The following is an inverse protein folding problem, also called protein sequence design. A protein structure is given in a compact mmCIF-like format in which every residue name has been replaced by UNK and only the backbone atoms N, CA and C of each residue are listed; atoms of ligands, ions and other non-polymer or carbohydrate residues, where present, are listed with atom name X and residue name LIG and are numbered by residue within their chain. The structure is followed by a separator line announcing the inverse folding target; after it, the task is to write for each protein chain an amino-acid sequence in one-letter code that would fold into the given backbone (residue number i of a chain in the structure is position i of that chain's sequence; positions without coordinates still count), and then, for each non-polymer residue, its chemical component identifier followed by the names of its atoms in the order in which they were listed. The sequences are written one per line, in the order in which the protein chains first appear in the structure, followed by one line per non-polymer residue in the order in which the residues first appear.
data_IF_073953663116
#
_entry.id   IF_073953663116
#
_cell.length_a   1.000
_cell.length_b   1.000
_cell.length_c   1.000
_cell.angle_alpha   90.00
_cell.angle_beta   90.00
_cell.angle_gamma   90.00
#
_symmetry.space_group_name_H-M   'P 1'
#
loop_
_entity.id
_entity.type
_entity.pdbx_description
1 polymer ?
#
# COMPACT_ATOMS: atom_id res chain seq x y z
N UNK A 1 -16.82 -12.45 1.59
CA UNK A 1 -17.15 -11.89 2.94
C UNK A 1 -15.66 -11.79 3.25
N UNK A 2 -14.48 -12.34 3.16
CA UNK A 2 -13.05 -11.95 3.77
C UNK A 2 -12.28 -11.14 2.89
N UNK A 3 -11.92 -10.62 2.20
CA UNK A 3 -12.03 -9.20 1.61
C UNK A 3 -12.35 -7.92 2.69
N UNK A 4 -14.15 -8.64 2.56
CA UNK A 4 -14.85 -6.99 3.09
C UNK A 4 -14.08 -6.61 4.43
N UNK A 5 -14.05 -8.22 5.25
CA UNK A 5 -13.71 -7.81 6.64
C UNK A 5 -12.13 -7.53 6.86
N UNK A 6 -10.99 -7.79 5.53
CA UNK A 6 -10.06 -7.33 5.88
C UNK A 6 -10.20 -5.75 5.64
N UNK A 7 -11.16 -5.07 4.47
CA UNK A 7 -11.40 -4.07 4.05
C UNK A 7 -11.47 -2.89 5.62
N UNK A 8 -13.12 -3.68 6.26
CA UNK A 8 -13.01 -3.43 7.71
C UNK A 8 -12.02 -3.44 8.76
N UNK A 9 -11.04 -4.24 9.00
CA UNK A 9 -10.29 -4.03 9.61
C UNK A 9 -9.46 -2.83 9.54
N UNK A 10 -8.83 -3.08 7.86
CA UNK A 10 -8.40 -1.66 7.72
C UNK A 10 -8.51 -0.53 8.21
N UNK A 11 -9.95 -0.16 7.80
CA UNK A 11 -10.81 1.28 7.95
C UNK A 11 -10.60 0.92 9.81
N UNK A 12 -11.06 -0.23 10.52
CA UNK A 12 -10.84 0.05 11.82
C UNK A 12 -9.26 0.80 12.63
N UNK A 13 -8.44 0.24 12.07
CA UNK A 13 -7.19 0.78 12.07
C UNK A 13 -6.84 2.08 12.02
N UNK A 14 -7.13 2.30 10.82
CA UNK A 14 -6.85 3.56 10.21
C UNK A 14 -7.86 4.98 10.73
N UNK A 15 -9.35 4.54 11.31
CA UNK A 15 -9.63 5.15 12.14
C UNK A 15 -9.06 5.83 13.58
N UNK A 16 -8.65 4.69 13.99
CA UNK A 16 -7.57 4.93 15.23
C UNK A 16 -6.54 6.18 14.76
N UNK A 17 -5.85 6.09 13.50
CA UNK A 17 -4.88 6.88 13.07
C UNK A 17 -5.45 8.35 13.15
N UNK A 18 -6.69 8.52 12.16
CA UNK A 18 -7.38 9.88 12.26
C UNK A 18 -7.95 10.39 13.34
N UNK A 19 -8.48 9.44 14.50
CA UNK A 19 -8.77 10.26 15.58
C UNK A 19 -7.50 10.42 16.20
N UNK A 20 -6.35 10.57 16.27
CA UNK A 20 -4.87 10.58 16.87
C UNK A 20 -4.72 11.67 16.40
N UNK A 21 -4.90 11.98 14.97
CA UNK A 21 -3.88 12.91 14.19
C UNK A 21 -4.93 14.09 13.63
N UNK A 22 -5.78 13.91 13.27
CA UNK A 22 -6.97 15.09 12.70
C UNK A 22 -7.61 15.17 13.61
N UNK A 23 -8.00 14.74 15.21
CA UNK A 23 -8.24 15.35 16.54
C UNK A 23 -8.11 15.71 17.16
N UNK A 24 -7.12 15.32 17.89
CA UNK A 24 -5.94 15.26 18.85
C UNK A 24 -4.95 15.74 17.95
N UNK A 25 -4.75 15.87 16.97
CA UNK A 25 -3.52 17.03 16.35
C UNK A 25 -1.92 15.88 16.93
N UNK A 26 -2.24 14.80 17.15
CA UNK A 26 -1.03 14.30 17.07
C UNK A 26 0.27 14.14 15.69
N UNK A 27 1.22 13.85 16.37
CA UNK A 27 2.07 14.30 15.33
C UNK A 27 2.61 12.72 14.49
N UNK A 28 1.96 12.73 12.91
CA UNK A 28 1.36 12.29 12.37
C UNK A 28 3.44 10.58 12.43
N UNK A 29 3.77 11.08 11.77
CA UNK A 29 4.93 10.11 11.88
C UNK A 29 4.90 9.18 13.35
N UNK A 30 5.08 9.91 14.12
CA UNK A 30 4.99 9.54 15.68
C UNK A 30 4.06 8.22 15.74
N UNK A 31 2.39 9.07 15.32
CA UNK A 31 1.53 7.79 15.71
C UNK A 31 1.35 6.90 14.58
N UNK A 32 2.33 6.70 13.44
CA UNK A 32 2.21 6.05 12.63
C UNK A 32 3.37 4.94 12.96
N UNK A 33 4.69 4.73 13.15
CA UNK A 33 5.43 4.09 13.85
C UNK A 33 4.67 3.72 15.06
N UNK A 34 3.91 3.96 15.85
CA UNK A 34 3.57 3.84 17.24
C UNK A 34 2.25 2.36 16.69
N UNK A 35 1.67 2.99 15.70
CA UNK A 35 0.31 2.39 15.09
C UNK A 35 1.05 1.03 14.17
N UNK A 36 2.28 1.06 13.96
CA UNK A 36 2.92 -0.42 13.52
C UNK A 36 3.14 -1.32 14.09
N UNK A 37 3.67 -0.55 15.03
CA UNK A 37 4.02 -1.58 15.90
C UNK A 37 2.65 -2.17 17.51
N UNK A 38 2.10 -1.48 17.26
CA UNK A 38 0.57 -1.72 17.96
C UNK A 38 0.35 -3.00 17.24
N UNK A 39 0.12 -2.53 15.58
CA UNK A 39 -0.83 -3.65 14.60
C UNK A 39 -0.37 -4.90 14.13
N UNK A 40 1.09 -4.58 14.81
CA UNK A 40 2.17 -6.16 14.87
C UNK A 40 1.65 -6.76 16.24
N UNK A 41 1.88 -6.59 17.04
CA UNK A 41 1.86 -6.66 18.47
C UNK A 41 -0.05 -7.64 18.41
N UNK A 42 -0.71 -6.59 17.80
CA UNK A 42 -2.18 -7.30 17.75
C UNK A 42 -2.34 -8.32 16.95
N UNK A 43 -2.16 -8.35 15.91
CA UNK A 43 -1.85 -9.23 14.66
C UNK A 43 -1.84 -10.44 15.42
N UNK A 44 -0.30 -10.50 16.13
CA UNK A 44 0.29 -11.59 16.71
C UNK A 44 -0.47 -12.12 18.01
N UNK A 45 -0.93 -11.19 18.63
CA UNK A 45 -1.49 -11.62 19.58
C UNK A 45 -3.30 -12.15 19.58
N UNK A 46 -3.73 -11.78 18.28
CA UNK A 46 -4.81 -12.54 17.87
C UNK A 46 -4.73 -14.06 17.02
N UNK A 47 -3.89 -13.73 16.63
CA UNK A 47 -3.31 -14.95 15.97
C UNK A 47 -3.16 -16.06 16.73
N UNK A 48 -2.52 -16.07 17.20
CA UNK A 48 -1.61 -16.95 18.56
C UNK A 48 -2.99 -17.50 19.17
N UNK A 49 -3.41 -16.57 19.67
CA UNK A 49 -4.91 -16.80 20.36
C UNK A 49 -5.85 -17.51 19.68
N UNK A 50 -6.15 -17.77 18.45
CA UNK A 50 -6.96 -18.05 17.29
C UNK A 50 -6.19 -19.55 17.22
N UNK A 51 -4.91 -19.89 16.90
CA UNK A 51 -3.98 -20.82 16.80
C UNK A 51 -4.01 -21.91 17.75
N UNK A 52 -3.96 -21.42 19.27
CA UNK A 52 -4.02 -22.05 20.44
C UNK A 52 -5.42 -22.83 20.57
N UNK A 53 -6.62 -22.42 19.79
CA UNK A 53 -8.10 -22.85 19.63
C UNK A 53 -8.09 -24.07 18.41
N UNK A 54 -7.07 -23.56 17.28
CA UNK A 54 -7.33 -24.37 16.42
C UNK A 54 -7.08 -26.48 16.58
N UNK A 55 -7.68 -26.86 16.59
CA UNK A 55 -7.50 -28.31 16.89
C UNK A 55 -6.59 -28.86 15.83
N UNK A 56 -5.75 -28.41 15.24
CA UNK A 56 -5.04 -28.66 13.60
C UNK A 56 -3.80 -28.05 13.85
N UNK A 57 -3.50 -27.32 14.96
CA UNK A 57 -2.30 -26.19 15.59
C UNK A 57 -2.16 -25.31 14.18
N UNK A 58 -2.96 -25.36 12.91
CA UNK A 58 -2.83 -24.18 12.13
C UNK A 58 -3.46 -23.63 11.58
N UNK A 59 -3.60 -22.30 11.53
CA UNK A 59 -4.70 -21.15 10.89
C UNK A 59 -4.82 -21.13 9.46
N UNK A 60 -5.38 -22.03 8.72
CA UNK A 60 -5.49 -22.15 7.02
C UNK A 60 -7.02 -21.84 6.86
N UNK A 61 -7.05 -21.14 5.73
CA UNK A 61 -8.11 -20.35 4.80
C UNK A 61 -8.22 -21.88 4.26
N UNK A 62 -9.59 -22.38 4.13
CA UNK A 62 -10.33 -23.80 2.93
C UNK A 62 -9.48 -23.85 1.58
N UNK A 63 -9.34 -24.96 1.58
CA UNK A 63 -8.22 -25.12 0.30
C UNK A 63 -9.53 -24.62 -1.13
N UNK A 64 -10.85 -24.23 -0.99
CA UNK A 64 -11.64 -24.13 -2.00
C UNK A 64 -11.49 -22.42 -2.42
N UNK A 65 -11.33 -21.91 -1.24
CA UNK A 65 -10.85 -20.11 -1.33
C UNK A 65 -9.80 -20.24 -1.80
N UNK A 66 -8.32 -20.55 -1.62
CA UNK A 66 -7.14 -20.51 -2.26
C UNK A 66 -7.23 -21.28 -3.31
N UNK A 67 -8.00 -21.90 -4.19
CA UNK A 67 -7.98 -22.51 -5.33
C UNK A 67 -8.85 -21.39 -6.59
N UNK A 68 -9.51 -20.74 -5.65
CA UNK A 68 -10.49 -19.23 -6.74
C UNK A 68 -8.74 -18.30 -6.39
N UNK A 69 -8.42 -17.77 -6.03
CA UNK A 69 -7.22 -17.03 -5.67
C UNK A 69 -6.03 -17.26 -6.82
N UNK A 70 -5.85 -18.01 -7.24
CA UNK A 70 -4.86 -18.88 -8.37
C UNK A 70 -4.99 -18.10 -9.63
N UNK A 71 -3.58 -18.13 -10.39
CA UNK A 71 -3.80 -17.20 -11.60
C UNK A 71 -5.03 -17.42 -12.62
N UNK A 72 -5.29 -16.38 -12.95
CA UNK A 72 -6.48 -16.23 -14.05
C UNK A 72 -6.07 -17.08 -15.43
N UNK A 73 -6.70 -17.86 -15.91
CA UNK A 73 -6.10 -18.05 -17.44
C UNK A 73 -7.32 -17.41 -18.19
N UNK A 74 -7.02 -16.73 -19.15
CA UNK A 74 -8.18 -15.82 -20.18
C UNK A 74 -7.64 -17.07 -21.44
N UNK A 75 -8.87 -17.57 -21.79
CA UNK A 75 -8.78 -18.64 -23.03
C UNK A 75 -8.22 -17.27 -24.37
N UNK A 76 -7.80 -18.17 -24.87
CA UNK A 76 -6.95 -17.19 -26.34
C UNK A 76 -6.15 -16.00 -26.13
N UNK A 77 -6.66 -15.18 -24.67
CA UNK A 77 -5.74 -13.57 -24.74
C UNK A 77 -4.17 -14.48 -23.51
N UNK A 78 -4.42 -15.82 -22.94
CA UNK A 78 -3.18 -15.77 -22.19
C UNK A 78 -2.19 -16.85 -23.01
N UNK A 79 -2.89 -17.02 -24.37
CA UNK A 79 -2.26 -18.36 -25.15
C UNK A 79 -1.23 -17.40 -26.14
N UNK A 80 -1.28 -16.09 -26.07
CA UNK A 80 -0.08 -15.14 -27.22
C UNK A 80 1.30 -15.27 -26.56
N UNK A 81 1.74 -15.78 -27.17
CA UNK A 81 3.37 -15.66 -26.96
C UNK A 81 4.28 -14.81 -26.81
N UNK A 82 4.66 -14.13 -25.35
CA UNK A 82 4.91 -13.52 -24.74
C UNK A 82 4.21 -12.57 -23.84
N UNK A 83 3.37 -12.73 -24.62
CA UNK A 83 2.49 -11.14 -23.53
C UNK A 83 1.46 -11.95 -23.21
N UNK A 84 0.56 -13.10 -23.67
CA UNK A 84 -0.44 -13.73 -22.83
C UNK A 84 -0.13 -13.71 -21.36
N UNK A 85 1.23 -14.51 -21.00
CA UNK A 85 2.17 -14.64 -19.82
C UNK A 85 2.43 -13.34 -19.17
N UNK A 86 2.91 -12.26 -19.62
CA UNK A 86 3.05 -10.78 -18.83
C UNK A 86 1.95 -9.94 -19.26
N UNK A 87 1.02 -9.96 -19.30
CA UNK A 87 -0.55 -9.62 -18.96
C UNK A 87 -1.87 -10.28 -18.59
N UNK A 88 -1.72 -11.10 -18.71
CA UNK A 88 -2.96 -11.93 -18.71
C UNK A 88 -3.16 -13.49 -17.84
N UNK A 89 -2.06 -13.46 -17.23
CA UNK A 89 -2.05 -14.82 -16.06
C UNK A 89 -1.56 -14.65 -14.99
N UNK A 90 -2.87 -13.37 -14.65
CA UNK A 90 -2.05 -13.35 -13.26
C UNK A 90 -3.02 -13.49 -12.26
N UNK A 91 -2.98 -13.44 -10.89
CA UNK A 91 -3.93 -13.62 -9.73
C UNK A 91 -5.08 -12.52 -10.03
N UNK A 92 -6.52 -12.72 -9.21
CA UNK A 92 -7.55 -11.35 -9.48
C UNK A 92 -6.60 -10.43 -8.53
N UNK A 93 -5.99 -10.34 -7.74
CA UNK A 93 -5.56 -9.02 -6.83
C UNK A 93 -4.67 -8.38 -7.48
N UNK A 94 -3.97 -8.75 -8.72
CA UNK A 94 -2.80 -8.17 -9.22
C UNK A 94 -4.12 -7.09 -10.33
N UNK A 95 -5.42 -7.44 -10.74
CA UNK A 95 -5.87 -6.83 -11.62
C UNK A 95 -6.98 -6.06 -10.71
N UNK A 96 -7.42 -6.29 -9.55
CA UNK A 96 -7.80 -5.55 -8.43
C UNK A 96 -7.05 -4.07 -8.43
N UNK A 97 -6.14 -4.17 -8.11
CA UNK A 97 -4.81 -3.26 -7.63
C UNK A 97 -4.72 -2.41 -8.80
N UNK A 98 -4.29 -3.01 -10.11
CA UNK A 98 -4.02 -2.36 -11.31
C UNK A 98 -5.54 -1.11 -11.39
N UNK A 99 -6.89 -2.14 -11.14
CA UNK A 99 -8.16 -1.13 -11.74
C UNK A 99 -8.37 -0.42 -10.39
N UNK A 100 -7.68 -0.31 -9.16
CA UNK A 100 -8.16 0.45 -7.64
C UNK A 100 -6.96 1.63 -8.22
N UNK A 101 -5.94 1.47 -8.77
CA UNK A 101 -4.77 2.99 -9.28
C UNK A 101 -5.47 3.27 -10.52
N UNK A 102 -6.08 2.91 -11.10
CA UNK A 102 -6.57 3.70 -12.41
C UNK A 102 -7.73 4.49 -11.57
N UNK A 103 -8.87 3.52 -10.85
CA UNK A 103 -9.75 4.74 -10.13
C UNK A 103 -9.05 5.80 -9.39
N UNK A 104 -8.65 5.20 -8.49
CA UNK A 104 -7.68 6.23 -7.82
C UNK A 104 -6.86 7.43 -8.45
N UNK A 105 -6.40 7.72 -9.83
CA UNK A 105 -6.00 8.67 -10.39
C UNK A 105 -7.41 9.45 -11.36
N UNK A 106 -8.14 8.20 -11.67
CA UNK A 106 -9.57 9.18 -11.92
C UNK A 106 -9.69 10.28 -10.58
N UNK A 107 -10.32 9.57 -9.74
CA UNK A 107 -10.44 9.91 -8.22
C UNK A 107 -10.12 11.17 -7.96
N UNK A 108 -8.83 11.53 -8.16
CA UNK A 108 -7.42 12.61 -7.52
C UNK A 108 -8.00 13.62 -8.52
N UNK A 109 -7.96 13.41 -10.49
CA UNK A 109 -7.58 14.40 -11.27
C UNK A 109 -8.85 14.50 -12.21
N UNK A 110 -10.09 14.01 -11.75
CA UNK A 110 -10.61 14.04 -12.83
C UNK A 110 -11.99 14.03 -12.22
N UNK A 111 -12.08 14.24 -11.11
CA UNK A 111 -13.67 14.62 -9.59
C UNK A 111 -13.09 15.89 -9.05
N UNK A 112 -14.57 16.86 -8.92
CA UNK A 112 -14.45 18.13 -8.05
C UNK A 112 -13.84 17.28 -6.68
N UNK A 113 -14.49 16.34 -6.21
CA UNK A 113 -13.88 15.49 -4.48
C UNK A 113 -12.08 15.54 -4.65
N UNK A 114 -11.76 15.11 -5.75
CA UNK A 114 -10.39 14.72 -5.69
C UNK A 114 -9.04 15.91 -6.06
N UNK A 115 -10.15 17.29 -6.72
CA UNK A 115 -9.26 18.22 -7.05
C UNK A 115 -9.52 19.30 -5.36
N UNK A 116 -10.76 18.86 -4.35
CA UNK A 116 -10.73 19.34 -3.21
C UNK A 116 -9.72 18.85 -1.59
N UNK A 117 -9.32 17.30 -2.42
CA UNK A 117 -8.43 16.57 -1.45
C UNK A 117 -6.76 17.07 -1.91
N UNK A 118 -6.98 17.37 -3.25
CA UNK A 118 -5.40 18.07 -3.55
C UNK A 118 -5.27 19.38 -2.60
N UNK A 119 -6.01 20.38 -2.99
CA UNK A 119 -6.20 21.55 -2.47
C UNK A 119 -6.04 21.40 -0.89
N UNK A 120 -6.62 20.53 -0.14
CA UNK A 120 -6.23 20.37 1.09
C UNK A 120 -4.82 20.10 1.12
N UNK A 121 -4.13 18.91 0.47
CA UNK A 121 -3.08 18.52 0.70
C UNK A 121 -1.64 19.54 0.18
N UNK A 122 -2.17 20.71 -0.39
CA UNK A 122 -1.19 21.87 -0.91
C UNK A 122 -1.25 23.11 0.19
N UNK A 123 -2.47 23.47 0.15
CA UNK A 123 -2.76 24.41 1.61
C UNK A 123 -3.84 24.48 2.11
N UNK A 124 -4.28 23.71 3.62
CA UNK A 124 -5.60 23.35 4.18
C UNK A 124 -6.24 24.65 5.15
N UNK A 125 -5.58 25.55 4.58
CA UNK A 125 -6.17 27.06 5.11
C UNK A 125 -6.86 27.85 4.08
N UNK A 126 -6.14 27.78 2.97
CA UNK A 126 -6.63 28.38 1.51
C UNK A 126 -8.17 27.57 1.30
N UNK A 127 -7.88 26.03 1.26
CA UNK A 127 -9.22 25.21 1.31
C UNK A 127 -10.50 25.07 2.50
N UNK A 128 -9.92 25.98 3.63
CA UNK A 128 -11.04 25.83 4.98
C UNK A 128 -11.31 27.43 4.08
N UNK A 129 -10.94 28.15 4.03
CA UNK A 129 -11.54 29.45 3.77
C UNK A 129 -12.41 29.71 2.45
N UNK A 130 -11.93 28.46 1.20
CA UNK A 130 -12.91 28.32 -0.27
C UNK A 130 -14.16 27.56 0.32
N UNK A 131 -14.76 26.83 1.81
CA UNK A 131 -15.41 26.62 2.12
C UNK A 131 -15.45 24.95 2.31
N UNK A 132 -14.21 24.23 2.02
CA UNK A 132 -14.28 22.95 1.64
C UNK A 132 -13.87 22.54 3.35
N UNK A 133 -14.54 21.91 4.19
CA UNK A 133 -14.62 21.12 5.02
C UNK A 133 -13.03 19.89 5.23
N UNK A 134 -12.11 20.16 5.58
CA UNK A 134 -10.99 20.22 5.84
C UNK A 134 -10.59 18.26 6.62
N UNK A 135 -11.76 18.52 7.94
CA UNK A 135 -11.81 17.62 8.76
C UNK A 135 -12.47 16.25 7.97
N UNK A 136 -13.23 16.84 7.09
CA UNK A 136 -14.01 15.95 6.54
C UNK A 136 -13.74 14.82 5.89
N UNK A 137 -13.15 15.21 4.78
CA UNK A 137 -12.12 15.41 3.51
C UNK A 137 -10.99 14.16 4.32
N UNK A 138 -10.05 14.71 5.20
CA UNK A 138 -8.72 13.71 5.73
C UNK A 138 -9.53 12.72 6.40
N UNK A 139 -11.01 12.63 7.14
CA UNK A 139 -11.07 11.39 7.83
C UNK A 139 -11.50 10.19 6.77
N UNK A 140 -12.78 10.46 5.80
CA UNK A 140 -12.60 9.88 4.73
C UNK A 140 -11.31 9.38 3.76
N UNK A 141 -10.68 10.10 3.43
CA UNK A 141 -9.02 9.76 2.52
C UNK A 141 -8.59 8.87 3.59
N UNK A 142 -8.70 8.88 5.06
CA UNK A 142 -7.77 7.94 5.81
C UNK A 142 -8.32 6.71 5.98
N UNK A 143 -9.35 6.72 6.02
CA UNK A 143 -10.67 6.00 6.08
C UNK A 143 -10.41 4.92 4.66
N UNK A 144 -10.68 5.24 3.35
CA UNK A 144 -10.53 4.80 2.39
C UNK A 144 -8.99 4.21 1.96
N UNK A 145 -7.88 5.13 2.06
CA UNK A 145 -6.72 4.28 2.59
C UNK A 145 -6.66 3.46 3.49
N UNK A 146 -7.41 3.21 4.49
CA UNK A 146 -7.48 1.65 5.75
C UNK A 146 -8.40 0.94 4.76
N UNK A 147 -8.86 1.31 3.97
CA UNK A 147 -9.72 -0.17 3.13
C UNK A 147 -9.10 -0.81 2.46
N UNK A 148 -8.32 0.64 1.78
CA UNK A 148 -7.03 -0.40 0.62
C UNK A 148 -5.90 -0.85 1.37
N UNK A 149 -5.27 -0.63 2.16
CA UNK A 149 -4.48 -0.80 2.84
C UNK A 149 -4.62 -2.62 3.68
N UNK A 150 -6.43 -2.82 4.06
CA UNK A 150 -6.39 -3.93 4.41
C UNK A 150 -7.11 -5.31 3.28
N UNK A 151 -7.00 -4.14 2.19
CA UNK A 151 -7.06 -5.57 1.18
C UNK A 151 -5.72 -6.10 0.96
N UNK A 152 -4.65 -5.14 1.00
CA UNK A 152 -3.14 -5.27 0.46
C UNK A 152 -2.85 -6.75 1.65
N UNK A 153 -2.86 -5.90 2.90
CA UNK A 153 -2.89 -7.44 4.02
C UNK A 153 -3.62 -8.47 3.48
N UNK A 154 -4.89 -8.81 3.44
CA UNK A 154 -5.38 -9.92 2.94
C UNK A 154 -4.40 -10.45 1.82
N UNK A 155 -4.52 -9.50 0.60
CA UNK A 155 -3.75 -10.29 -0.33
C UNK A 155 -2.05 -11.14 0.15
N UNK A 156 -1.44 -10.35 1.04
CA UNK A 156 -0.29 -11.11 1.67
C UNK A 156 -0.74 -12.46 2.01
N UNK A 157 -1.83 -12.26 3.05
CA UNK A 157 -2.32 -13.60 3.92
C UNK A 157 -2.69 -14.87 2.71
N UNK A 158 -3.91 -14.47 1.54
CA UNK A 158 -4.16 -15.24 0.94
C UNK A 158 -3.23 -15.79 -0.42
N UNK A 159 -2.10 -14.92 -0.91
CA UNK A 159 -1.70 -15.44 -2.25
C UNK A 159 -0.05 -15.32 -1.43
N UNK A 160 0.63 -14.52 -0.97
CA UNK A 160 2.20 -14.53 -0.45
C UNK A 160 1.94 -15.59 0.30
N UNK A 161 1.48 -15.94 1.49
CA UNK A 161 1.80 -16.64 2.84
C UNK A 161 1.00 -17.84 2.20
N UNK A 162 0.36 -18.34 0.97
CA UNK A 162 -0.58 -19.44 0.63
C UNK A 162 -1.83 -20.14 1.39
N UNK A 163 -2.53 -18.81 2.19
CA UNK A 163 -3.75 -18.76 2.96
C UNK A 163 -3.44 -19.21 4.58
N UNK A 164 -2.03 -19.39 4.48
CA UNK A 164 -1.86 -19.93 6.16
C UNK A 164 -1.25 -18.78 6.70
N UNK A 165 -1.82 -18.29 8.08
CA UNK A 165 -1.34 -17.22 9.17
C UNK A 165 0.18 -17.95 9.86
N UNK A 166 1.04 -16.64 9.14
CA UNK A 166 2.38 -16.78 9.75
C UNK A 166 2.64 -15.21 10.50
N UNK A 167 3.33 -15.39 11.38
CA UNK A 167 3.54 -14.36 12.70
C UNK A 167 4.64 -13.53 10.98
N UNK A 168 4.27 -11.99 11.49
CA UNK A 168 5.18 -11.05 10.87
C UNK A 168 5.39 -11.17 9.33
N UNK A 169 4.22 -11.68 8.53
CA UNK A 169 3.88 -12.34 7.58
C UNK A 169 3.86 -10.63 6.79
N UNK A 170 3.85 -10.27 6.98
CA UNK A 170 3.54 -8.91 5.68
C UNK A 170 5.15 -8.32 5.73
N UNK A 171 6.06 -8.80 7.00
CA UNK A 171 7.88 -8.67 6.83
C UNK A 171 8.19 -7.21 6.06
N UNK A 172 7.81 -6.21 6.43
CA UNK A 172 8.27 -4.62 6.06
C UNK A 172 7.78 -4.41 4.37
N UNK A 173 7.19 -5.16 3.92
CA UNK A 173 6.73 -4.67 2.30
C UNK A 173 5.62 -3.44 2.62
N UNK A 174 5.05 -2.97 4.07
CA UNK A 174 4.59 -1.66 4.24
C UNK A 174 5.95 -0.34 3.63
N UNK A 175 7.09 -0.65 4.18
CA UNK A 175 8.45 0.24 4.00
C UNK A 175 8.41 -0.17 2.58
N UNK A 176 8.47 -0.85 1.61
CA UNK A 176 8.81 -0.69 0.15
C UNK A 176 7.92 0.03 -0.14
N UNK A 177 6.42 0.06 0.08
CA UNK A 177 5.06 0.84 -0.47
C UNK A 177 5.34 2.00 -0.04
N UNK A 178 5.65 2.23 1.01
CA UNK A 178 6.37 4.00 1.22
C UNK A 178 7.18 4.39 0.07
N UNK A 179 7.92 3.57 0.11
CA UNK A 179 9.55 4.00 -1.25
C UNK A 179 8.90 3.61 -2.65
N UNK A 180 7.93 2.92 -2.69
CA UNK A 180 7.06 3.08 -4.09
C UNK A 180 6.41 4.03 -3.63
N UNK A 181 5.71 4.39 -3.32
CA UNK A 181 4.50 6.30 -3.44
C UNK A 181 5.51 7.02 -3.82
N UNK A 182 7.19 7.78 -2.85
CA UNK A 182 7.84 8.38 -3.43
C UNK A 182 8.63 8.51 -4.47
N UNK A 183 9.13 6.96 -5.08
CA UNK A 183 9.13 6.87 -6.42
C UNK A 183 7.98 7.10 -7.64
N UNK A 184 7.15 6.65 -7.47
CA UNK A 184 6.40 7.31 -8.20
C UNK A 184 5.36 8.70 -8.05
N UNK A 185 5.92 9.95 -6.70
CA UNK A 185 5.53 11.09 -6.73
C UNK A 185 4.73 11.16 -6.95
N UNK A 186 4.05 10.61 -5.95
CA UNK A 186 2.49 10.65 -5.20
C UNK A 186 1.51 10.17 -6.71
N UNK A 187 1.66 10.31 -7.52
CA UNK A 187 0.80 9.77 -8.89
C UNK A 187 0.27 8.38 -8.74
N UNK A 188 -0.80 8.13 -8.93
CA UNK A 188 -1.43 6.66 -8.41
C UNK A 188 -1.18 5.97 -9.74
N UNK A 189 -1.06 6.74 -10.99
CA UNK A 189 -1.01 5.34 -12.35
C UNK A 189 0.60 5.33 -12.42
N UNK A 190 1.76 6.39 -11.96
CA UNK A 190 2.89 5.79 -11.90
C UNK A 190 3.12 4.50 -10.93
N UNK A 191 2.52 4.24 -9.66
CA UNK A 191 2.57 2.93 -8.91
C UNK A 191 2.31 2.12 -9.86
N UNK A 192 2.05 1.96 -10.77
CA UNK A 192 1.43 0.81 -11.71
C UNK A 192 3.00 0.37 -11.86
N UNK A 193 3.43 1.58 -12.65
CA UNK A 193 5.00 1.24 -13.76
C UNK A 193 5.80 0.69 -12.54
N UNK A 194 6.01 1.69 -11.04
CA UNK A 194 7.09 1.31 -10.15
C UNK A 194 6.97 -0.25 -9.50
N UNK A 195 5.58 -0.81 -9.59
CA UNK A 195 4.95 -2.04 -8.87
C UNK A 195 6.08 -2.97 -9.42
N UNK A 196 6.08 -2.72 -11.04
CA UNK A 196 6.42 -4.23 -11.50
C UNK A 196 7.86 -3.83 -11.30
N UNK A 197 8.40 -2.51 -11.79
CA UNK A 197 9.84 -2.39 -11.26
C UNK A 197 10.48 -3.06 -9.88
N UNK A 198 9.87 -2.65 -9.18
CA UNK A 198 9.93 -3.06 -7.89
C UNK A 198 9.82 -4.81 -7.58
N UNK A 199 9.27 -5.49 -8.00
CA UNK A 199 8.69 -6.26 -8.50
C UNK A 199 10.11 -7.20 -8.72
N UNK A 200 10.41 -7.12 -9.91
CA UNK A 200 11.06 -7.12 -10.74
C UNK A 200 12.60 -7.05 -9.96
N UNK A 201 12.94 -6.46 -8.84
CA UNK A 201 14.30 -6.07 -8.60
C UNK A 201 14.11 -7.04 -7.11
N UNK A 202 13.17 -7.21 -6.69
CA UNK A 202 13.30 -8.49 -5.29
C UNK A 202 12.85 -9.52 -6.08
N UNK A 203 12.95 -10.23 -6.90
CA UNK A 203 12.90 -11.82 -7.62
C UNK A 203 14.02 -11.55 -8.81
N UNK A 204 14.98 -10.49 -8.48
CA UNK A 204 16.15 -11.05 -9.24
C UNK A 204 17.24 -11.68 -8.17
N UNK A 205 17.37 -11.55 -6.81
CA UNK A 205 17.78 -12.34 -5.63
C UNK A 205 17.24 -14.13 -5.98
N UNK A 206 16.44 -14.25 -6.48
CA UNK A 206 16.53 -15.65 -7.15
C UNK A 206 17.14 -16.14 -8.28
N UNK A 207 17.58 -15.22 -9.46
CA UNK A 207 17.71 -15.47 -10.31
C UNK A 207 19.39 -15.56 -10.67
N UNK A 208 20.36 -14.95 -9.39
CA UNK A 208 21.00 -14.73 -9.61
C UNK A 208 22.18 -15.73 -8.68
N UNK A 209 23.01 -16.43 -9.41
CA UNK A 209 24.10 -17.77 -8.86
C UNK A 209 24.55 -17.60 -7.53
N UNK A 210 24.05 -18.24 -6.68
CA UNK A 210 24.90 -17.87 -5.20
C UNK A 210 26.52 -18.26 -4.86
N UNK A 211 26.61 -18.91 -6.27
CA UNK A 211 28.01 -19.80 -6.50
C UNK A 211 29.01 -18.52 -7.07
N UNK A 212 28.54 -17.77 -8.13
CA UNK A 212 29.34 -16.85 -8.23
C UNK A 212 29.90 -15.26 -7.76
N UNK A 213 28.66 -15.18 -7.11
CA UNK A 213 29.02 -13.93 -6.50
C UNK A 213 28.46 -14.14 -5.00
N UNK A 214 29.41 -13.96 -4.05
CA UNK A 214 29.31 -14.01 -2.57
C UNK A 214 28.16 -12.24 -2.04
N UNK A 215 26.81 -12.09 -2.57
CA UNK A 215 26.01 -10.99 -2.49
C UNK A 215 25.26 -11.50 -2.04
N UNK A 216 25.00 -11.10 -0.08
CA UNK A 216 24.26 -11.23 0.91
C UNK A 216 22.98 -10.88 0.03
N UNK A 217 21.86 -11.77 0.71
CA UNK A 217 19.96 -11.87 -0.20
C UNK A 217 19.75 -10.43 0.42
N UNK A 218 20.24 -10.00 1.45
CA UNK A 218 19.61 -8.90 2.08
C UNK A 218 19.84 -7.01 1.57
N UNK A 219 21.00 -7.62 0.43
CA UNK A 219 21.77 -6.30 -0.85
C UNK A 219 20.36 -6.31 -1.24
N UNK A 220 19.84 -7.49 -2.09
CA UNK A 220 18.70 -7.19 -3.08
C UNK A 220 17.24 -6.57 -2.54
N UNK A 221 16.68 -6.96 -1.00
CA UNK A 221 16.30 -6.45 -0.15
C UNK A 221 16.09 -4.76 -0.34
N UNK A 222 17.50 -4.13 0.21
CA UNK A 222 17.75 -3.06 0.24
C UNK A 222 17.58 -2.22 -1.32
N UNK A 223 17.73 -3.07 -2.44
CA UNK A 223 17.86 -2.21 -3.93
C UNK A 223 16.66 -1.57 -4.19
N UNK A 224 15.44 -1.67 -3.92
CA UNK A 224 14.08 -0.44 -3.98
C UNK A 224 14.07 0.46 -3.11
N UNK A 225 15.49 0.33 -2.19
CA UNK A 225 15.27 1.89 -0.90
C UNK A 225 16.25 2.63 -1.50
N UNK A 226 17.52 1.91 -2.22
CA UNK A 226 18.45 3.16 -3.14
C UNK A 226 17.88 3.13 -4.23
N UNK A 227 17.22 2.63 -5.20
CA UNK A 227 16.74 3.03 -6.42
C UNK A 227 15.92 4.52 -6.28
N UNK A 228 15.31 4.71 -4.81
CA UNK A 228 14.19 5.57 -4.41
C UNK A 228 14.91 6.45 -3.86
N UNK A 229 15.87 6.51 -3.03
CA UNK A 229 17.19 7.36 -3.03
C UNK A 229 17.64 7.83 -4.27
N UNK A 230 18.42 7.07 -5.34
CA UNK A 230 18.47 7.83 -6.46
C UNK A 230 18.05 8.70 -7.20
N UNK A 231 16.08 7.95 -7.23
CA UNK A 231 15.06 8.61 -8.08
C UNK A 231 15.20 10.24 -7.59
N UNK A 232 14.92 10.37 -6.35
CA UNK A 232 14.82 11.42 -5.51
C UNK A 232 16.02 12.97 -5.67
N UNK A 233 17.19 11.93 -5.73
CA UNK A 233 18.32 12.91 -6.05
C UNK A 233 18.51 13.23 -7.20
N UNK A 234 18.11 12.64 -8.63
CA UNK A 234 18.13 12.66 -9.93
C UNK A 234 16.74 14.02 -9.91
N UNK A 235 15.80 13.91 -9.43
CA UNK A 235 14.77 14.69 -9.66
C UNK A 235 14.63 16.06 -8.85
N UNK A 236 15.76 16.27 -7.59
CA UNK A 236 15.95 17.14 -7.01
C UNK A 236 17.19 18.09 -7.87
N UNK A 237 17.68 17.08 -8.26
CA UNK A 237 19.01 17.94 -8.97
C UNK A 237 18.01 18.61 -11.07
N UNK A 238 16.98 17.83 -10.97
CA UNK A 238 16.79 18.46 -12.04
C UNK A 238 15.74 19.42 -12.05
N UNK A 239 15.38 20.14 -10.81
CA UNK A 239 14.33 21.22 -10.85
C UNK A 239 12.91 20.96 -11.34
N UNK A 240 12.35 19.76 -11.71
CA UNK A 240 11.44 19.28 -12.55
C UNK A 240 10.59 20.22 -11.29
N UNK A 241 9.60 20.80 -12.09
CA UNK A 241 8.21 21.26 -11.55
C UNK A 241 7.17 20.08 -11.38
N UNK A 242 7.49 18.67 -11.53
CA UNK A 242 6.21 17.90 -11.83
C UNK A 242 6.28 16.97 -11.04
N UNK A 243 7.79 17.14 -10.24
CA UNK A 243 7.06 16.11 -8.93
C UNK A 243 7.18 17.04 -7.43
N UNK A 244 5.80 17.25 -7.51
CA UNK A 244 5.47 17.87 -6.13
C UNK A 244 4.86 17.11 -4.92
N UNK A 245 5.76 16.64 -4.07
CA UNK A 245 5.36 16.16 -2.64
C UNK A 245 4.33 17.67 -2.55
N UNK A 246 3.08 17.03 -2.15
CA UNK A 246 1.58 18.01 -1.28
C UNK A 246 2.80 18.82 -0.25
N UNK A 247 2.66 19.93 -0.66
CA UNK A 247 3.53 21.38 0.80
C UNK A 247 2.69 20.80 2.22
N UNK A 248 1.37 20.43 2.51
CA UNK A 248 1.59 20.16 3.76
C UNK A 248 1.24 18.61 4.29
N UNK A 249 2.22 18.02 3.52
CA UNK A 249 2.19 16.54 3.50
C UNK A 249 2.55 15.94 5.27
N UNK A 250 1.93 15.45 5.92
CA UNK A 250 2.35 15.12 7.57
C UNK A 250 2.39 16.36 8.55
N UNK A 251 1.55 17.62 8.15
CA UNK A 251 1.31 18.43 9.10
C UNK A 251 0.00 18.82 9.44
N UNK A 252 -0.30 18.80 11.05
CA UNK A 252 -1.30 19.43 10.83
C UNK A 252 -2.18 20.36 10.64
N UNK A 253 -3.48 20.89 10.83
CA UNK A 253 -4.27 21.74 10.56
C UNK A 253 -4.92 22.32 11.82
N UNK A 254 -4.76 23.23 12.17
CA UNK A 254 -4.92 24.13 13.25
C UNK A 254 -5.88 25.34 12.09
N UNK A 255 -7.07 25.49 12.49
CA UNK A 255 -8.19 26.16 12.22
C UNK A 255 -8.16 27.63 12.62
N UNK A 256 -7.47 28.00 14.20
CA UNK A 256 -7.37 28.80 14.86
C UNK A 256 -6.03 29.84 14.74
N UNK A 257 -5.33 29.35 13.97
CA UNK A 257 -3.70 29.69 13.70
C UNK A 257 -3.73 30.51 11.89
N UNK A 258 -5.02 31.28 11.99
CA UNK A 258 -5.06 31.50 10.69
C UNK A 258 -4.32 33.35 10.94
#
# INVERSE_FOLDING_TARGET
AALLAAAVAGMLSALIYGVLTVTFMANQNVTGLTLTIFGVGLANFIGVFMLEKSENGTLKLPDAVTAQMRNIHIPGLSDLPVVGELLFSYNPFVYLGIIIAIVASFYLYKTQVGLNVQAIGENPGAADAAGIEVTKWRYINILLSGAICGIGGAYCSMIINGGVWLRDSVGGLGWISVALVIFAAWKPINVIYGSFIFGALRVLKYYVPKNTYAIPTAFFDALPFIITALVLVIASMRKNKGAHIPAHLGENYFREER
#
